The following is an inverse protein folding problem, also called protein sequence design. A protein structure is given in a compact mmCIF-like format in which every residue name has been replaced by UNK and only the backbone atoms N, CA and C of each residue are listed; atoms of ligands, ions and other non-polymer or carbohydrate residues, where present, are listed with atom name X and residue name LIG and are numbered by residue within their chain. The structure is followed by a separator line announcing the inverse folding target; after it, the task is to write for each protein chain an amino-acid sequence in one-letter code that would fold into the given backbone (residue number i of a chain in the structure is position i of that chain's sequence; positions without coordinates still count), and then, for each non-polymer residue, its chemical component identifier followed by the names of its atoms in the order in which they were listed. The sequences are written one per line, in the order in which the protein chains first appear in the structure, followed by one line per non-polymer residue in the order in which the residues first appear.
data_IF_691680949151
#
_entry.id   IF_691680949151
#
_cell.length_a   1.000
_cell.length_b   1.000
_cell.length_c   1.000
_cell.angle_alpha   90.00
_cell.angle_beta   90.00
_cell.angle_gamma   90.00
#
_symmetry.space_group_name_H-M   'P 1'
#
loop_
_entity.id
_entity.type
_entity.pdbx_description
1 polymer ?
#
# COMPACT_ATOMS: atom_id res chain seq x y z
N UNK A 1 -12.20 -3.63 21.50
CA UNK A 1 -10.59 -2.72 20.49
C UNK A 1 -9.90 -1.86 22.12
N UNK A 2 -11.02 -1.05 22.75
CA UNK A 2 -10.72 -1.01 24.00
C UNK A 2 -9.78 -1.68 24.85
N UNK A 3 -10.13 -2.65 25.24
CA UNK A 3 -10.00 -3.77 25.98
C UNK A 3 -8.65 -4.61 25.39
N UNK A 4 -8.51 -4.70 24.34
CA UNK A 4 -7.21 -4.86 23.71
C UNK A 4 -5.69 -3.59 22.91
N UNK A 5 -6.14 -2.46 24.00
CA UNK A 5 -5.52 -1.88 24.18
C UNK A 5 -4.93 -0.71 23.00
N UNK A 6 -5.44 -0.81 22.07
CA UNK A 6 -5.57 -0.24 21.03
C UNK A 6 -5.58 1.42 21.06
N UNK A 7 -5.23 2.64 19.77
CA UNK A 7 -5.34 3.37 20.15
C UNK A 7 -6.93 4.00 20.15
N UNK A 8 -6.83 4.76 20.73
CA UNK A 8 -8.33 6.00 20.64
C UNK A 8 -8.39 6.67 19.17
N UNK A 9 -7.23 6.72 17.87
CA UNK A 9 -7.37 6.67 16.52
C UNK A 9 -7.71 5.45 16.06
N UNK A 10 -7.18 4.77 16.07
CA UNK A 10 -7.92 3.16 15.69
C UNK A 10 -9.33 3.00 15.79
N UNK A 11 -9.89 2.93 17.22
CA UNK A 11 -11.43 2.22 17.44
C UNK A 11 -12.07 3.72 16.65
N UNK A 12 -11.66 5.04 16.53
CA UNK A 12 -12.62 6.13 15.74
C UNK A 12 -12.90 5.93 14.62
N UNK A 13 -11.22 5.38 13.84
CA UNK A 13 -11.25 5.08 12.34
C UNK A 13 -12.09 3.86 12.13
N UNK A 14 -11.79 2.90 13.25
CA UNK A 14 -13.08 1.68 12.77
C UNK A 14 -14.71 2.34 13.05
N UNK A 15 -14.87 2.79 13.96
CA UNK A 15 -15.91 3.48 14.39
C UNK A 15 -16.76 4.31 12.79
N UNK A 16 -15.54 5.27 12.20
CA UNK A 16 -16.27 5.92 11.08
C UNK A 16 -16.48 4.90 10.10
N UNK A 17 -15.62 3.84 9.52
CA UNK A 17 -16.37 2.51 8.79
C UNK A 17 -17.08 2.34 9.25
N UNK A 18 -17.18 1.49 10.35
CA UNK A 18 -18.38 0.89 10.94
C UNK A 18 -20.06 1.35 10.82
N UNK A 19 -19.94 2.15 11.12
CA UNK A 19 -20.94 3.37 10.44
C UNK A 19 -21.30 3.36 8.81
N UNK A 20 -20.32 3.73 8.33
CA UNK A 20 -20.82 4.01 6.86
C UNK A 20 -21.31 2.12 6.30
N UNK A 21 -20.57 0.88 6.98
CA UNK A 21 -21.96 0.02 6.81
C UNK A 21 -22.67 -0.78 7.17
N UNK A 22 -22.75 -0.08 8.55
CA UNK A 22 -24.49 -0.06 8.82
C UNK A 22 -25.69 0.85 8.55
N UNK A 23 -24.88 1.79 7.75
CA UNK A 23 -25.78 3.07 6.72
C UNK A 23 -26.38 2.24 5.13
N UNK A 24 -25.42 1.10 5.36
CA UNK A 24 -25.64 0.47 4.00
C UNK A 24 -24.98 0.75 3.22
N UNK A 25 -23.77 1.61 3.15
CA UNK A 25 -22.51 1.70 2.06
C UNK A 25 -22.00 0.58 1.75
N UNK A 26 -21.64 0.60 0.52
CA UNK A 26 -21.04 -0.82 -0.82
C UNK A 26 -19.59 -0.28 -0.39
N UNK A 27 -18.89 0.58 -0.77
CA UNK A 27 -18.14 1.52 -0.89
C UNK A 27 -18.15 0.56 -3.03
N UNK A 28 -19.15 0.70 -3.94
CA UNK A 28 -18.62 0.82 -5.03
C UNK A 28 -18.53 2.21 -5.66
N UNK A 29 -18.09 1.76 -6.54
CA UNK A 29 -18.04 2.93 -7.91
C UNK A 29 -18.24 3.09 -8.82
N UNK A 30 -19.90 2.93 -9.73
CA UNK A 30 -20.36 3.08 -10.57
C UNK A 30 -19.15 3.33 -11.94
N UNK A 31 -19.17 3.11 -13.13
CA UNK A 31 -19.02 3.84 -14.45
C UNK A 31 -19.08 4.53 -14.69
N UNK A 32 -20.60 4.81 -14.42
CA UNK A 32 -21.34 6.26 -14.65
C UNK A 32 -20.63 7.73 -13.71
N UNK A 33 -19.85 7.12 -12.99
CA UNK A 33 -19.57 8.34 -11.81
C UNK A 33 -18.54 8.38 -12.33
N UNK A 34 -17.41 7.93 -12.89
CA UNK A 34 -15.68 8.26 -13.37
C UNK A 34 -15.81 8.42 -15.15
N UNK A 35 -14.84 8.74 -15.57
CA UNK A 35 -14.03 8.91 -16.21
C UNK A 35 -13.00 8.15 -16.57
N UNK A 36 -12.43 8.02 -17.92
CA UNK A 36 -11.27 7.28 -17.88
C UNK A 36 -9.73 8.50 -17.52
N UNK A 37 -9.09 8.31 -17.11
CA UNK A 37 -7.77 9.09 -17.10
C UNK A 37 -7.23 9.50 -19.09
N UNK A 38 -7.22 10.21 -19.82
CA UNK A 38 -6.93 10.53 -20.90
C UNK A 38 -5.43 10.15 -21.51
N UNK A 39 -5.03 11.09 -20.40
CA UNK A 39 -2.78 10.88 -20.59
C UNK A 39 -2.51 11.15 -18.93
N UNK A 40 -1.25 11.04 -18.97
CA UNK A 40 -0.19 11.80 -18.05
C UNK A 40 0.76 11.48 -18.25
N UNK A 41 1.50 12.53 -17.29
CA UNK A 41 3.11 12.49 -17.41
C UNK A 41 3.91 11.13 -17.47
N UNK A 42 4.71 11.48 -18.02
CA UNK A 42 5.31 9.72 -18.66
C UNK A 42 7.09 9.71 -17.78
N UNK A 43 7.30 8.71 -16.92
CA UNK A 43 8.61 9.15 -16.27
C UNK A 43 9.58 8.59 -17.35
N UNK A 44 9.23 7.87 -18.37
CA UNK A 44 10.69 7.64 -19.30
C UNK A 44 11.03 9.22 -20.47
N UNK A 45 10.27 10.30 -19.89
CA UNK A 45 10.30 11.25 -20.85
C UNK A 45 10.87 12.87 -19.83
N UNK A 46 11.07 12.08 -18.48
CA UNK A 46 11.16 13.14 -17.68
C UNK A 46 13.27 13.53 -18.06
N UNK A 47 13.62 14.87 -17.42
CA UNK A 47 14.45 15.48 -17.84
C UNK A 47 15.85 14.96 -16.81
N UNK A 48 16.83 15.41 -17.69
CA UNK A 48 18.58 15.68 -16.38
C UNK A 48 18.14 16.77 -15.44
N UNK A 49 17.26 17.72 -15.44
CA UNK A 49 17.03 18.46 -14.28
C UNK A 49 16.26 18.30 -13.70
N UNK A 50 15.40 17.06 -13.81
CA UNK A 50 14.35 16.46 -12.77
C UNK A 50 14.82 15.56 -12.46
N UNK A 51 16.05 14.95 -12.34
CA UNK A 51 16.86 14.05 -11.86
C UNK A 51 17.91 14.50 -11.08
N UNK A 52 18.22 15.78 -11.52
CA UNK A 52 19.09 16.72 -10.54
C UNK A 52 18.70 16.96 -8.86
N UNK A 53 17.06 17.56 -9.37
CA UNK A 53 16.67 18.09 -8.37
C UNK A 53 15.97 16.65 -7.39
N UNK A 54 15.58 15.57 -8.22
CA UNK A 54 15.21 14.31 -7.31
C UNK A 54 16.53 14.33 -5.71
N UNK A 55 18.33 14.12 -7.11
CA UNK A 55 19.25 14.32 -5.84
C UNK A 55 19.16 15.15 -5.34
N UNK A 56 18.55 16.70 -5.19
CA UNK A 56 19.10 17.41 -4.29
C UNK A 56 18.24 17.29 -2.84
N UNK A 57 17.22 16.22 -3.17
CA UNK A 57 16.00 15.98 -1.98
C UNK A 57 16.25 14.65 -1.41
N UNK A 58 17.01 14.13 -2.00
CA UNK A 58 17.09 12.61 -1.72
C UNK A 58 17.57 12.47 -0.07
N UNK A 59 18.18 13.13 0.52
CA UNK A 59 18.37 12.95 1.48
C UNK A 59 17.33 14.01 2.84
N UNK A 60 16.15 13.90 1.87
CA UNK A 60 14.94 14.15 2.90
C UNK A 60 14.13 13.66 2.49
N UNK A 61 14.58 12.38 1.56
CA UNK A 61 13.42 10.88 1.17
C UNK A 61 13.60 9.88 2.30
N UNK A 62 12.56 8.89 2.85
CA UNK A 62 12.74 7.43 3.40
C UNK A 62 11.96 6.58 2.40
N UNK A 63 12.53 5.05 2.18
CA UNK A 63 11.63 4.45 1.84
C UNK A 63 10.90 3.51 2.26
N UNK A 64 9.42 3.28 2.11
CA UNK A 64 8.81 2.73 3.11
C UNK A 64 8.34 1.20 2.41
N UNK A 65 8.54 0.03 3.04
CA UNK A 65 7.73 -1.15 2.19
C UNK A 65 7.01 -1.64 3.17
N UNK A 66 5.57 -1.87 2.03
CA UNK A 66 4.68 -2.77 3.13
C UNK A 66 5.12 -4.33 3.55
N UNK A 67 5.28 -4.91 4.63
CA UNK A 67 5.43 -5.84 4.87
C UNK A 67 4.74 -6.87 5.70
N UNK A 68 3.13 -6.31 6.19
CA UNK A 68 2.37 -6.84 7.09
C UNK A 68 1.31 -8.39 6.66
N UNK A 69 1.48 -8.46 5.30
CA UNK A 69 0.87 -9.76 4.54
C UNK A 69 1.44 -11.35 4.76
N UNK A 70 0.85 -11.36 5.52
CA UNK A 70 1.26 -13.24 5.49
C UNK A 70 0.98 -13.61 4.10
N UNK A 71 2.18 -14.57 3.16
CA UNK A 71 1.69 -15.43 1.95
C UNK A 71 0.80 -16.28 2.06
N UNK A 72 -0.33 -16.46 3.03
CA UNK A 72 -1.09 -17.23 3.10
C UNK A 72 -2.35 -18.28 1.94
N UNK A 73 -2.34 -17.20 0.95
CA UNK A 73 -2.39 -17.74 -0.78
C UNK A 73 -1.21 -18.76 -1.02
N UNK A 74 0.12 -18.46 -0.98
CA UNK A 74 1.26 -19.50 -0.85
C UNK A 74 1.38 -20.24 -0.09
N UNK A 75 1.02 -20.42 0.97
CA UNK A 75 0.87 -21.63 1.75
C UNK A 75 1.71 -20.92 3.02
N UNK A 76 2.30 -19.68 2.94
CA UNK A 76 3.54 -19.38 3.97
C UNK A 76 3.25 -19.03 5.56
N UNK A 77 3.87 -19.64 6.26
CA UNK A 77 3.53 -19.05 7.54
C UNK A 77 4.51 -18.01 8.62
N UNK A 78 4.90 -17.41 7.20
CA UNK A 78 5.62 -15.90 7.51
C UNK A 78 5.22 -14.63 6.94
N UNK A 79 6.55 -13.75 7.01
CA UNK A 79 6.16 -12.67 6.17
C UNK A 79 6.83 -13.14 4.76
N UNK A 80 5.60 -13.05 3.51
CA UNK A 80 6.46 -13.18 2.62
C UNK A 80 7.78 -12.27 1.74
N UNK A 81 7.94 -11.52 2.59
CA UNK A 81 9.20 -10.58 2.12
C UNK A 81 10.40 -11.39 2.43
N UNK A 82 10.37 -12.53 3.29
CA UNK A 82 11.16 -13.72 3.95
C UNK A 82 11.58 -14.59 2.66
N UNK A 83 10.80 -14.62 1.88
CA UNK A 83 11.13 -15.58 0.28
C UNK A 83 12.37 -15.59 -0.49
N UNK A 84 13.10 -16.52 -0.45
CA UNK A 84 14.15 -16.37 -1.61
C UNK A 84 13.53 -16.33 -3.09
N UNK A 85 14.19 -15.15 -3.48
CA UNK A 85 13.52 -15.02 -4.80
C UNK A 85 14.75 -15.01 -6.05
N UNK A 86 16.35 -14.63 -5.62
CA UNK A 86 17.17 -14.63 -6.79
C UNK A 86 18.40 -14.76 -6.58
N UNK A 87 19.35 -15.73 -6.75
CA UNK A 87 20.60 -16.14 -6.20
C UNK A 87 20.83 -15.91 -4.85
N UNK A 88 20.24 -16.86 -4.16
CA UNK A 88 19.86 -17.43 -2.86
C UNK A 88 18.99 -16.00 -1.26
N UNK A 89 19.34 -14.46 -2.45
CA UNK A 89 18.67 -13.32 -1.84
C UNK A 89 16.77 -13.49 -1.36
N UNK A 90 16.59 -13.04 -0.06
CA UNK A 90 15.34 -12.71 -0.28
C UNK A 90 14.33 -11.68 -0.68
N UNK A 91 13.49 -11.19 -0.98
CA UNK A 91 12.74 -10.24 -1.36
C UNK A 91 13.51 -9.12 0.10
N UNK A 92 13.11 -9.10 1.07
CA UNK A 92 13.81 -8.42 2.26
C UNK A 92 15.57 -8.18 1.88
N UNK A 93 16.36 -9.59 1.62
CA UNK A 93 17.98 -8.96 1.35
C UNK A 93 17.96 -7.70 0.16
N UNK A 94 16.84 -8.32 -1.09
CA UNK A 94 17.54 -6.88 -2.15
C UNK A 94 16.70 -5.70 -1.58
N UNK A 95 15.57 -5.65 -0.90
CA UNK A 95 15.20 -4.26 -0.68
C UNK A 95 16.31 -3.64 0.53
N UNK A 96 17.00 -4.87 1.22
CA UNK A 96 18.18 -3.72 2.50
C UNK A 96 18.97 -3.24 1.50
N UNK A 97 19.34 -4.12 0.50
CA UNK A 97 21.10 -3.81 -0.77
C UNK A 97 20.56 -2.84 -1.40
N UNK A 98 19.57 -2.82 -1.96
CA UNK A 98 18.97 -1.23 -2.92
C UNK A 98 18.76 -0.56 -1.74
N UNK A 99 18.40 -0.20 -0.95
CA UNK A 99 18.57 0.85 0.12
C UNK A 99 19.53 1.70 0.61
N UNK A 100 20.98 0.90 0.82
CA UNK A 100 22.09 0.55 1.08
C UNK A 100 23.07 1.56 -0.13
N UNK A 101 22.63 0.77 -1.26
CA UNK A 101 23.29 1.49 -2.38
C UNK A 101 22.50 3.06 -2.63
N UNK A 102 21.09 3.56 -3.00
CA UNK A 102 20.81 4.17 -2.44
C UNK A 102 21.07 5.57 -1.37
N UNK A 103 21.55 4.89 -0.31
CA UNK A 103 21.86 5.30 1.02
C UNK A 103 20.72 6.24 1.61
N UNK A 104 19.87 5.63 1.28
CA UNK A 104 17.97 5.84 1.70
C UNK A 104 17.93 5.33 2.85
N UNK A 105 17.21 6.04 3.93
CA UNK A 105 16.63 5.26 4.74
C UNK A 105 15.77 4.67 4.42
N UNK A 106 15.68 3.38 5.16
CA UNK A 106 14.52 2.13 4.83
C UNK A 106 13.49 1.77 6.37
N UNK A 107 12.41 1.62 5.90
CA UNK A 107 11.40 0.90 7.27
C UNK A 107 10.22 0.39 6.59
N UNK A 108 9.80 -0.55 7.58
CA UNK A 108 9.49 -1.15 7.12
C UNK A 108 7.64 -1.20 8.13
N UNK A 109 6.97 -1.48 6.94
CA UNK A 109 5.46 -1.05 7.96
C UNK A 109 4.84 -2.68 8.11
N UNK A 110 5.37 -3.33 9.24
CA UNK A 110 4.90 -4.94 9.60
C UNK A 110 3.55 -4.23 10.32
N UNK A 111 3.32 -6.03 10.24
CA UNK A 111 1.92 -6.49 11.17
C UNK A 111 2.53 -7.21 13.04
N UNK A 112 1.71 -7.45 13.41
CA UNK A 112 1.77 -8.22 14.75
C UNK A 112 2.04 -9.72 14.26
N UNK A 113 2.50 -10.00 13.06
CA UNK A 113 2.75 -11.35 13.00
C UNK A 113 3.98 -11.78 12.19
N UNK A 114 4.32 -9.95 11.15
CA UNK A 114 5.34 -10.74 10.42
C UNK A 114 7.09 -9.66 11.28
N UNK A 115 6.67 -8.56 12.24
CA UNK A 115 7.86 -7.79 12.67
C UNK A 115 8.83 -8.52 12.99
N UNK A 116 8.79 -9.79 14.42
CA UNK A 116 10.20 -10.55 14.72
C UNK A 116 10.51 -11.20 13.83
N UNK A 117 9.82 -12.11 12.46
CA UNK A 117 11.03 -12.39 11.72
C UNK A 117 11.88 -11.47 10.28
N UNK A 118 11.11 -10.35 10.35
CA UNK A 118 11.40 -9.37 9.27
C UNK A 118 12.70 -8.69 10.20
N UNK A 119 12.85 -8.44 11.70
CA UNK A 119 13.85 -7.33 11.99
C UNK A 119 14.61 -8.75 12.24
N UNK A 120 14.46 -9.68 12.84
CA UNK A 120 15.55 -10.71 12.76
C UNK A 120 16.37 -10.98 11.37
N UNK A 121 15.89 -10.81 10.51
CA UNK A 121 16.97 -10.89 9.11
C UNK A 121 17.18 -9.76 8.34
N UNK A 122 16.86 -8.68 9.34
CA UNK A 122 17.34 -7.54 8.86
C UNK A 122 18.93 -6.67 10.28
N UNK A 123 18.93 -7.93 10.51
CA UNK A 123 20.17 -8.06 11.88
C UNK A 123 21.32 -7.95 11.07
N UNK A 124 21.63 -8.83 10.33
CA UNK A 124 22.52 -8.88 9.63
C UNK A 124 23.05 -7.58 8.71
N UNK A 125 22.33 -6.56 8.82
CA UNK A 125 22.56 -5.10 7.62
C UNK A 125 22.84 -4.05 8.97
N UNK A 126 24.04 -3.82 9.28
CA UNK A 126 23.99 -2.28 10.33
C UNK A 126 24.27 -1.60 9.89
N UNK A 127 24.64 -1.33 8.79
CA UNK A 127 24.27 -0.42 7.85
C UNK A 127 23.01 0.42 7.70
N UNK A 128 21.99 -0.24 7.79
CA UNK A 128 20.58 0.12 7.57
C UNK A 128 20.26 0.56 9.29
N UNK A 129 20.91 0.66 10.20
CA UNK A 129 20.44 0.60 11.74
C UNK A 129 21.07 2.38 11.55
N UNK A 130 19.89 3.06 11.89
CA UNK A 130 20.00 5.07 11.63
C UNK A 130 19.46 5.30 13.02
N UNK A 131 19.00 6.66 12.31
CA UNK A 131 18.63 7.79 13.47
C UNK A 131 16.99 7.12 13.94
N UNK A 132 16.34 6.72 12.80
CA UNK A 132 15.04 6.69 13.03
C UNK A 132 14.81 5.02 12.86
N UNK A 133 13.30 4.47 13.57
CA UNK A 133 13.48 2.84 13.81
C UNK A 133 13.19 2.16 12.41
N UNK A 134 13.92 0.81 12.28
CA UNK A 134 13.67 0.09 11.14
C UNK A 134 12.25 -0.40 10.94
N UNK A 135 11.39 -0.33 11.77
CA UNK A 135 9.87 -0.72 11.46
C UNK A 135 8.76 0.26 12.12
N UNK A 136 7.85 0.44 11.94
CA UNK A 136 6.15 0.07 12.34
C UNK A 136 5.61 -0.67 12.26
N UNK A 137 4.30 -0.93 12.99
CA UNK A 137 3.32 -2.35 12.73
C UNK A 137 2.12 -1.45 12.74
N UNK A 138 1.18 -1.81 11.77
CA UNK A 138 0.31 -1.61 11.14
C UNK A 138 -0.63 -2.36 12.72
N UNK A 139 -2.08 -1.77 12.25
CA UNK A 139 -3.63 -1.75 13.38
C UNK A 139 -4.04 -3.12 13.21
N UNK A 140 -4.86 -3.44 14.05
CA UNK A 140 -5.47 -4.67 13.60
C UNK A 140 -6.95 -3.69 14.05
N UNK A 141 -8.05 -4.76 13.42
CA UNK A 141 -9.49 -4.72 13.69
C UNK A 141 -10.18 -5.76 13.76
N UNK A 142 -11.63 -5.66 14.94
CA UNK A 142 -12.15 -7.24 14.67
C UNK A 142 -12.60 -7.25 13.09
N UNK A 143 -13.05 -8.65 13.54
CA UNK A 143 -13.98 -9.55 12.32
C UNK A 143 -14.98 -8.56 12.77
N UNK A 144 -16.34 -8.61 12.27
CA UNK A 144 -17.60 -8.69 12.38
C UNK A 144 -18.35 -9.55 11.90
N UNK A 145 -19.63 -10.18 12.36
CA UNK A 145 -20.36 -11.05 11.89
C UNK A 145 -21.23 -10.31 10.38
N UNK A 146 -21.50 -11.48 9.76
CA UNK A 146 -22.58 -10.77 8.39
C UNK A 146 -24.17 -11.15 8.96
N UNK A 147 -24.35 -11.71 10.04
CA UNK A 147 -25.69 -12.01 11.10
C UNK A 147 -26.53 -10.49 11.45
N UNK A 148 -25.08 -9.57 12.04
CA UNK A 148 -25.52 -9.06 12.79
C UNK A 148 -24.81 -7.65 13.11
N UNK A 149 -23.33 -7.82 12.51
CA UNK A 149 -22.60 -6.43 12.55
C UNK A 149 -21.71 -6.66 13.74
N UNK A 150 -21.89 -7.85 14.77
CA UNK A 150 -21.24 -7.93 16.29
C UNK A 150 -19.98 -8.29 15.93
N UNK A 151 -19.01 -7.96 16.58
CA UNK A 151 -17.69 -8.38 16.92
C UNK A 151 -17.49 -9.87 16.53
N UNK A 152 -16.72 -10.60 15.71
CA UNK A 152 -16.99 -11.68 16.08
C UNK A 152 -16.40 -12.99 17.18
N UNK A 153 -16.71 -14.13 17.53
CA UNK A 153 -16.21 -15.04 18.86
C UNK A 153 -15.86 -15.91 18.24
N UNK A 154 -14.47 -16.59 18.18
CA UNK A 154 -14.00 -17.79 17.98
C UNK A 154 -12.91 -18.44 18.77
N UNK A 155 -13.56 -19.24 20.10
CA UNK A 155 -12.97 -19.38 21.06
C UNK A 155 -11.52 -20.73 20.99
N UNK A 156 -11.83 -21.37 19.63
CA UNK A 156 -10.59 -21.78 19.07
C UNK A 156 -9.80 -21.65 18.96
N UNK A 157 -9.28 -19.76 18.20
CA UNK A 157 -8.15 -19.55 17.98
C UNK A 157 -8.55 -17.99 18.43
N UNK A 158 -8.70 -17.25 19.04
CA UNK A 158 -8.78 -15.68 19.47
C UNK A 158 -8.37 -14.58 18.34
N UNK A 159 -6.97 -15.34 18.00
CA UNK A 159 -6.56 -14.26 16.90
C UNK A 159 -7.25 -14.37 15.89
N UNK A 160 -7.77 -15.02 15.46
CA UNK A 160 -8.64 -15.08 14.16
C UNK A 160 -9.97 -14.15 14.31
N UNK A 161 -10.33 -13.73 15.48
CA UNK A 161 -11.50 -12.68 15.75
C UNK A 161 -10.63 -11.45 15.37
N UNK A 162 -9.81 -11.19 15.04
CA UNK A 162 -9.10 -9.54 14.45
C UNK A 162 -8.16 -9.84 12.74
N UNK A 163 -8.52 -8.76 12.34
CA UNK A 163 -7.61 -8.77 10.70
C UNK A 163 -7.17 -7.37 11.02
N UNK A 164 -6.05 -7.60 9.89
CA UNK A 164 -5.20 -6.11 9.31
C UNK A 164 -6.36 -5.33 8.83
N UNK A 165 -6.85 -3.94 9.05
CA UNK A 165 -7.61 -2.85 8.11
C UNK A 165 -7.43 -2.92 6.64
N UNK A 166 -6.58 -4.09 5.66
CA UNK A 166 -5.80 -3.52 4.59
C UNK A 166 -4.48 -2.63 4.82
N UNK A 167 -4.02 -2.46 3.34
CA UNK A 167 -2.49 -1.87 3.36
C UNK A 167 -3.05 -0.16 3.14
N UNK A 168 -4.19 0.57 3.32
CA UNK A 168 -4.80 1.89 3.64
C UNK A 168 -4.37 2.38 5.16
N UNK A 169 -4.12 1.39 5.88
CA UNK A 169 -4.04 1.53 7.52
C UNK A 169 -2.62 2.26 7.83
N UNK A 170 -1.95 2.68 6.45
CA UNK A 170 -0.42 2.95 6.92
C UNK A 170 -0.52 4.29 7.39
N UNK A 171 -1.60 5.33 7.09
CA UNK A 171 -1.63 6.50 7.60
C UNK A 171 -1.83 6.84 8.69
N UNK A 172 -2.99 5.55 9.50
CA UNK A 172 -3.31 5.73 10.87
C UNK A 172 -1.89 4.76 11.15
N UNK A 173 -1.46 3.78 11.47
CA UNK A 173 0.04 3.33 11.64
C UNK A 173 0.83 4.78 11.62
N UNK A 174 1.03 4.93 10.61
CA UNK A 174 1.49 6.35 10.47
C UNK A 174 1.62 7.34 12.29
N UNK A 175 0.43 7.57 12.30
CA UNK A 175 0.27 8.18 13.22
C UNK A 175 0.46 8.03 14.23
N UNK A 176 -0.02 5.97 14.68
CA UNK A 176 -0.48 5.78 16.15
C UNK A 176 0.90 5.19 16.59
N UNK A 177 1.71 4.84 15.66
CA UNK A 177 3.47 4.40 16.26
C UNK A 177 3.98 5.77 16.51
N UNK A 178 3.38 7.47 16.24
CA UNK A 178 4.26 8.02 16.14
C UNK A 178 5.70 8.54 15.18
N UNK A 179 5.37 7.64 13.87
CA UNK A 179 6.34 7.21 13.05
C UNK A 179 6.50 8.50 12.12
N UNK A 180 4.99 9.20 11.83
CA UNK A 180 5.26 10.39 11.29
C UNK A 180 6.10 11.33 11.58
N UNK A 181 5.62 11.64 13.23
CA UNK A 181 6.84 12.86 13.96
C UNK A 181 7.46 12.50 14.13
N UNK A 182 8.59 10.95 14.56
CA UNK A 182 9.52 10.99 13.95
C UNK A 182 10.86 10.98 12.75
N UNK A 183 9.78 11.14 11.76
CA UNK A 183 10.57 10.91 10.27
C UNK A 183 10.45 12.56 9.69
N UNK A 184 9.18 13.40 10.41
CA UNK A 184 9.68 14.63 10.01
C UNK A 184 10.32 15.82 11.02
N UNK A 185 10.11 15.11 12.35
CA UNK A 185 11.65 15.54 12.95
C UNK A 185 12.98 15.71 13.06
N UNK A 186 13.35 14.54 12.37
CA UNK A 186 14.26 13.55 11.81
C UNK A 186 14.55 14.36 10.16
N UNK A 187 13.87 15.38 9.66
CA UNK A 187 14.04 16.02 8.40
C UNK A 187 13.42 15.73 7.29
N UNK A 188 12.77 14.23 7.99
CA UNK A 188 12.21 13.98 6.01
C UNK A 188 10.87 14.28 5.76
N UNK A 189 10.81 14.86 4.30
CA UNK A 189 9.61 15.42 3.45
C UNK A 189 8.86 14.70 2.91
N UNK A 190 9.73 13.59 2.47
CA UNK A 190 9.51 12.60 0.98
C UNK A 190 9.52 11.48 1.75
N UNK A 191 8.32 10.27 1.41
CA UNK A 191 8.51 9.26 1.66
C UNK A 191 7.87 8.15 0.11
N UNK A 192 8.76 7.28 -0.16
CA UNK A 192 8.75 6.08 -1.05
C UNK A 192 8.01 5.40 -0.68
N UNK A 193 6.79 5.10 -0.73
CA UNK A 193 6.23 3.86 -0.25
C UNK A 193 5.99 2.62 -1.46
N UNK A 194 6.06 1.26 -1.21
CA UNK A 194 5.79 0.19 -1.91
C UNK A 194 6.01 -1.25 -1.21
N UNK A 195 4.83 -2.19 -2.24
CA UNK A 195 5.15 -3.42 -1.92
C UNK A 195 6.68 -4.28 -1.22
N UNK A 196 6.68 -4.67 -0.43
CA UNK A 196 7.85 -6.04 -0.21
C UNK A 196 8.03 -6.68 -1.31
N UNK A 197 6.96 -7.04 -1.59
CA UNK A 197 6.86 -8.33 -3.32
C UNK A 197 7.14 -7.50 -4.42
N UNK A 198 7.00 -6.11 -5.06
CA UNK A 198 7.84 -5.56 -5.98
C UNK A 198 8.88 -4.97 -5.67
N UNK A 199 9.99 -6.18 -6.28
CA UNK A 199 11.52 -5.44 -6.44
C UNK A 199 11.92 -4.44 -7.28
N UNK A 200 10.93 -4.22 -8.49
CA UNK A 200 10.89 -3.46 -9.73
C UNK A 200 10.76 -1.84 -8.39
N UNK A 201 9.82 -1.72 -7.90
CA UNK A 201 9.73 -0.55 -6.90
C UNK A 201 11.28 0.20 -6.18
N UNK A 202 12.14 0.69 -7.24
CA UNK A 202 13.31 1.26 -6.77
C UNK A 202 13.21 2.62 -6.65
N UNK A 203 14.22 3.37 -5.77
CA UNK A 203 14.53 4.91 -5.92
C UNK A 203 14.41 5.27 -7.19
N UNK A 204 13.76 6.33 -7.73
CA UNK A 204 14.25 7.06 -9.31
C UNK A 204 14.14 8.57 -8.52
N UNK A 205 15.11 9.19 -9.18
CA UNK A 205 15.61 10.96 -8.81
C UNK A 205 14.72 11.75 -9.92
N UNK A 206 14.59 10.93 -10.79
CA UNK A 206 13.53 12.13 -11.91
C UNK A 206 12.20 12.10 -11.26
N UNK A 207 11.69 11.11 -10.70
CA UNK A 207 10.25 11.03 -10.49
C UNK A 207 10.31 12.00 -9.34
N UNK A 208 11.04 11.50 -8.16
CA UNK A 208 11.77 12.24 -7.10
C UNK A 208 11.45 13.70 -7.49
N UNK A 209 12.23 14.17 -8.26
CA UNK A 209 12.62 15.64 -8.76
C UNK A 209 10.81 16.05 -9.32
N UNK A 210 10.60 15.55 -9.87
CA UNK A 210 8.97 15.66 -10.71
C UNK A 210 8.28 15.90 -9.20
N UNK A 211 7.93 15.07 -8.52
CA UNK A 211 7.37 14.98 -7.19
C UNK A 211 7.45 16.55 -6.72
N UNK A 212 8.83 17.03 -6.14
CA UNK A 212 9.17 17.68 -5.17
C UNK A 212 9.19 19.12 -6.35
N UNK A 213 9.34 19.10 -7.14
CA UNK A 213 9.10 20.50 -7.94
C UNK A 213 7.96 20.88 -8.07
N UNK A 214 6.87 19.94 -8.11
CA UNK A 214 5.41 20.25 -8.55
C UNK A 214 4.51 20.52 -6.87
N UNK A 215 5.67 20.16 -6.08
CA UNK A 215 5.13 20.04 -4.31
C UNK A 215 3.81 19.51 -4.40
N UNK A 216 3.51 18.51 -4.99
CA UNK A 216 2.54 17.43 -4.90
C UNK A 216 2.46 17.12 -3.58
N UNK A 217 1.17 16.92 -2.89
CA UNK A 217 0.70 16.44 -1.72
C UNK A 217 1.09 14.66 -1.68
N UNK A 218 0.79 13.89 -3.17
CA UNK A 218 0.61 12.41 -3.11
C UNK A 218 0.54 12.14 -4.80
N UNK A 219 1.35 11.73 -4.81
CA UNK A 219 1.96 10.93 -6.10
C UNK A 219 2.05 9.09 -6.37
N UNK A 220 0.99 8.75 -7.62
CA UNK A 220 0.99 7.83 -7.96
C UNK A 220 1.68 7.06 -9.30
N UNK A 221 2.74 6.23 -8.80
CA UNK A 221 3.03 5.67 -9.91
C UNK A 221 1.86 4.38 -10.83
N UNK A 222 1.89 4.60 -12.09
CA UNK A 222 0.83 4.00 -12.56
C UNK A 222 1.73 3.20 -13.81
N UNK A 223 1.30 1.41 -14.45
CA UNK A 223 1.45 0.90 -15.60
C UNK A 223 0.60 1.12 -16.61
N UNK A 224 1.20 0.80 -17.81
CA UNK A 224 0.34 0.72 -18.64
C UNK A 224 -0.16 -1.18 -18.45
N UNK A 225 -1.85 -1.06 -18.61
CA UNK A 225 -2.42 -2.24 -17.93
C UNK A 225 -2.57 -3.05 -19.29
N UNK A 226 -2.36 -4.79 -19.13
CA UNK A 226 -2.05 -5.33 -19.98
C UNK A 226 -3.42 -6.66 -19.54
N UNK A 227 -3.88 -7.48 -20.49
CA UNK A 227 -4.49 -8.54 -20.00
C UNK A 227 -4.06 -9.17 -19.21
N UNK A 228 -2.86 -9.32 -18.36
CA UNK A 228 -2.73 -10.22 -16.98
C UNK A 228 -3.58 -9.21 -15.70
N UNK A 229 -3.57 -7.72 -15.90
CA UNK A 229 -3.99 -7.04 -14.53
C UNK A 229 -5.02 -7.16 -14.55
N UNK A 230 -6.11 -8.14 -14.30
CA UNK A 230 -7.15 -8.71 -14.44
C UNK A 230 -7.72 -8.24 -12.84
N UNK A 231 -6.89 -8.14 -11.74
CA UNK A 231 -6.88 -8.13 -10.13
C UNK A 231 -6.29 -7.05 -9.48
N UNK A 232 -6.92 -5.81 -9.12
CA UNK A 232 -6.11 -5.21 -8.30
C UNK A 232 -7.10 -3.85 -8.75
N UNK A 233 -6.55 -2.61 -8.70
CA UNK A 233 -7.21 -1.37 -9.19
C UNK A 233 -6.75 -0.24 -10.22
N UNK A 234 -7.62 0.50 -10.84
CA UNK A 234 -6.90 0.87 -12.19
C UNK A 234 -7.53 2.69 -11.85
N UNK A 235 -6.76 3.30 -12.30
CA UNK A 235 -6.68 4.48 -11.93
C UNK A 235 -8.04 5.24 -12.64
N UNK A 236 -8.79 6.41 -12.28
CA UNK A 236 -9.74 7.18 -13.14
C UNK A 236 -10.19 8.42 -12.08
N UNK A 237 -10.68 9.51 -13.16
CA UNK A 237 -11.19 10.67 -12.86
C UNK A 237 -12.45 10.71 -12.01
N UNK A 238 -13.12 11.64 -11.41
CA UNK A 238 -14.44 12.03 -11.13
C UNK A 238 -14.57 13.20 -12.22
N UNK A 239 -16.06 13.69 -12.78
CA UNK A 239 -16.17 14.59 -13.54
C UNK A 239 -15.73 15.99 -13.41
N UNK A 240 -15.28 16.07 -12.10
CA UNK A 240 -14.31 17.61 -11.78
C UNK A 240 -13.07 17.28 -11.91
N UNK A 241 -12.38 15.97 -12.63
CA UNK A 241 -10.95 16.07 -12.35
C UNK A 241 -10.30 15.52 -11.95
N UNK A 242 -11.05 15.02 -10.40
CA UNK A 242 -10.23 14.46 -9.57
C UNK A 242 -9.67 13.14 -9.47
N UNK A 243 -8.66 12.76 -9.52
CA UNK A 243 -8.05 11.34 -9.81
C UNK A 243 -8.81 10.69 -8.19
N UNK A 244 -8.94 9.42 -8.69
CA UNK A 244 -10.02 8.21 -7.72
C UNK A 244 -8.93 6.65 -7.98
N UNK A 245 -8.64 5.89 -7.15
CA UNK A 245 -8.70 4.61 -7.46
C UNK A 245 -9.80 3.53 -7.38
N UNK A 246 -10.32 3.23 -8.35
CA UNK A 246 -11.01 1.61 -8.51
C UNK A 246 -10.63 0.94 -8.00
N UNK A 247 -10.83 -0.21 -7.25
CA UNK A 247 -10.04 -1.68 -7.13
C UNK A 247 -11.02 -2.58 -7.54
N UNK A 248 -11.05 -3.69 -8.29
CA UNK A 248 -12.12 -4.65 -8.18
C UNK A 248 -13.24 -5.03 -7.48
N UNK A 249 -12.97 -4.78 -6.12
CA UNK A 249 -13.83 -5.29 -5.26
C UNK A 249 -14.94 -3.99 -4.90
N UNK A 250 -14.86 -2.54 -5.80
CA UNK A 250 -15.64 -1.37 -5.44
C UNK A 250 -15.95 -1.54 -6.99
N UNK A 251 -15.95 -2.50 -7.73
CA UNK A 251 -16.84 -2.28 -9.22
C UNK A 251 -18.04 -3.12 -8.90
N UNK A 252 -19.05 -2.61 -9.73
CA UNK A 252 -20.76 -3.25 -9.41
C UNK A 252 -20.19 -4.16 -10.52
N UNK A 253 -21.12 -5.39 -10.60
CA UNK A 253 -21.36 -6.68 -11.14
C UNK A 253 -21.65 -6.54 -12.73
N UNK A 254 -22.62 -5.04 -12.98
CA UNK A 254 -22.90 -4.60 -13.94
C UNK A 254 -21.78 -4.28 -15.01
N UNK A 255 -21.17 -3.55 -14.46
CA UNK A 255 -19.42 -2.83 -14.57
C UNK A 255 -18.69 -3.80 -15.01
N UNK A 256 -18.66 -5.10 -14.68
CA UNK A 256 -17.29 -5.51 -15.30
C UNK A 256 -16.74 -5.88 -16.26
N UNK A 257 -17.44 -5.58 -17.55
CA UNK A 257 -16.71 -5.70 -19.02
C UNK A 257 -15.98 -4.49 -19.19
N UNK A 258 -16.81 -2.81 -18.47
CA UNK A 258 -15.88 -1.82 -18.65
C UNK A 258 -14.72 -1.88 -17.41
N UNK A 259 -14.82 -2.32 -16.80
CA UNK A 259 -13.59 -2.13 -15.44
C UNK A 259 -12.45 -3.55 -16.19
N UNK A 260 -12.88 -4.20 -16.90
CA UNK A 260 -11.66 -4.85 -17.90
C UNK A 260 -11.15 -5.02 -18.76
N UNK A 261 -11.81 -3.62 -19.75
CA UNK A 261 -11.58 -2.60 -20.13
C UNK A 261 -9.98 -2.16 -20.69
N UNK A 262 -8.88 -2.73 -21.44
CA UNK A 262 -7.98 -2.31 -20.80
C UNK A 262 -7.38 -0.78 -21.48
N UNK A 263 -8.06 -0.87 -22.57
CA UNK A 263 -8.05 0.21 -23.64
C UNK A 263 -9.30 1.30 -23.56
N UNK A 264 -10.03 1.25 -22.27
CA UNK A 264 -10.64 2.04 -21.65
C UNK A 264 -9.84 2.86 -20.01
N UNK A 265 -9.65 1.93 -19.43
CA UNK A 265 -8.95 2.13 -18.16
C UNK A 265 -7.44 1.73 -18.37
N UNK A 266 -6.92 2.55 -18.83
CA UNK A 266 -5.49 2.17 -19.45
C UNK A 266 -4.17 2.26 -18.05
N UNK A 267 -4.57 2.66 -17.26
CA UNK A 267 -3.46 2.91 -16.15
C UNK A 267 -3.71 2.08 -15.05
N UNK A 268 -2.84 0.93 -14.50
CA UNK A 268 -2.74 -0.03 -13.24
C UNK A 268 -1.97 0.79 -12.45
N UNK A 269 -2.76 0.86 -10.84
CA UNK A 269 -2.13 1.08 -10.25
C UNK A 269 -1.35 0.23 -9.40
N UNK A 270 0.42 0.32 -9.66
CA UNK A 270 1.37 -0.32 -9.24
C UNK A 270 1.85 -0.43 -7.40
N UNK A 271 1.31 -0.23 -6.68
CA UNK A 271 1.28 0.21 -5.34
C UNK A 271 2.58 1.06 -4.91
N UNK A 272 3.41 1.84 -5.73
CA UNK A 272 4.18 2.56 -5.57
C UNK A 272 3.72 4.13 -5.48
N UNK A 273 3.75 4.36 -4.52
CA UNK A 273 3.55 5.83 -4.23
C UNK A 273 4.53 6.74 -3.63
N UNK A 274 3.96 7.63 -3.85
CA UNK A 274 4.93 9.20 -3.16
C UNK A 274 4.15 10.49 -2.01
N UNK A 275 4.40 10.10 -1.08
CA UNK A 275 4.38 10.96 0.14
C UNK A 275 4.86 12.20 0.51
N UNK A 276 4.11 13.19 0.25
CA UNK A 276 4.70 14.39 0.98
C UNK A 276 4.19 14.43 2.71
N UNK A 277 5.07 14.16 3.53
CA UNK A 277 5.12 13.67 4.58
C UNK A 277 4.25 15.15 5.10
N UNK A 278 4.60 16.68 5.40
CA UNK A 278 4.29 17.65 5.96
C UNK A 278 2.96 17.68 5.08
N UNK A 279 2.79 17.34 4.31
CA UNK A 279 1.15 17.60 3.15
C UNK A 279 -0.02 16.70 4.25
N UNK A 280 0.87 15.23 4.44
CA UNK A 280 0.01 13.96 4.87
C UNK A 280 -0.10 14.33 6.39
N UNK A 281 0.41 14.94 7.09
CA UNK A 281 0.31 15.25 9.07
C UNK A 281 -0.55 16.81 8.50
N UNK A 282 -0.78 17.61 7.63
CA UNK A 282 -1.65 18.89 7.84
C UNK A 282 -3.52 17.92 7.60
N UNK A 283 -3.31 17.23 6.01
CA UNK A 283 -4.42 16.65 6.14
C UNK A 283 -5.01 15.76 6.77
N UNK A 284 -4.16 15.10 7.71
CA UNK A 284 -4.50 14.15 9.13
C UNK A 284 -5.00 14.93 10.11
N UNK A 285 -4.29 16.22 10.36
CA UNK A 285 -4.55 16.69 11.59
C UNK A 285 -6.10 17.71 11.41
N UNK A 286 -6.18 17.86 9.94
CA UNK A 286 -7.56 18.61 9.91
C UNK A 286 -8.83 17.94 9.86
N UNK A 287 -8.62 16.31 9.55
CA UNK A 287 -9.53 15.55 9.55
C UNK A 287 -9.30 14.58 11.23
N UNK A 288 -9.08 14.41 11.85
CA UNK A 288 -9.17 14.01 13.62
C UNK A 288 -8.31 12.74 13.82
N UNK A 289 -7.55 12.70 12.37
CA UNK A 289 -6.25 11.46 11.99
C UNK A 289 -7.24 10.38 11.12
N UNK A 290 -8.35 10.87 10.78
CA UNK A 290 -9.59 9.59 9.94
C UNK A 290 -9.11 10.63 8.40
N UNK A 291 -8.34 9.52 7.72
CA UNK A 291 -7.78 10.15 6.15
C UNK A 291 -9.36 10.19 5.59
N UNK A 292 -10.20 8.82 5.91
CA UNK A 292 -11.59 8.95 5.13
C UNK A 292 -12.08 8.11 3.65
N UNK A 293 -10.71 7.28 3.72
CA UNK A 293 -10.30 6.74 2.69
C UNK A 293 -11.84 5.83 2.32
N UNK A 294 -11.86 5.70 0.90
CA UNK A 294 -12.91 4.55 0.73
C UNK A 294 -13.21 3.28 1.28
N UNK A 295 -14.03 2.73 1.97
CA UNK A 295 -14.20 1.41 2.66
C UNK A 295 -14.14 0.66 1.61
N UNK A 296 -13.37 -0.73 1.77
CA UNK A 296 -13.82 -2.09 0.76
C UNK A 296 -14.54 -2.99 2.17
N UNK A 297 -15.87 -3.07 2.05
CA UNK A 297 -16.09 -4.57 2.80
C UNK A 297 -16.13 -5.64 2.10
N UNK A 298 -15.31 -6.75 2.51
CA UNK A 298 -14.47 -8.02 2.27
C UNK A 298 -15.29 -9.38 3.00
N UNK A 299 -16.10 -9.81 2.15
CA UNK A 299 -16.75 -11.06 2.59
C UNK A 299 -16.27 -12.01 2.88
N UNK A 300 -15.65 -12.70 3.91
CA UNK A 300 -15.09 -14.37 4.29
C UNK A 300 -15.65 -14.93 5.16
N UNK A 301 -14.71 -16.00 5.77
CA UNK A 301 -15.68 -16.54 7.20
C UNK A 301 -13.98 -16.12 8.21
N UNK A 302 -14.32 -16.58 9.36
CA UNK A 302 -13.81 -16.05 10.58
C UNK A 302 -12.57 -16.86 10.82
N UNK A 303 -12.36 -17.89 10.50
CA UNK A 303 -11.24 -19.33 9.99
C UNK A 303 -11.45 -19.21 8.44
N UNK A 304 -10.09 -18.39 7.92
CA UNK A 304 -9.50 -18.86 6.33
C UNK A 304 -9.52 -20.20 6.15
N UNK A 305 -9.06 -20.67 6.74
CA UNK A 305 -9.18 -22.72 6.54
C UNK A 305 -10.12 -23.10 6.21
N UNK A 306 -11.40 -22.81 7.27
CA UNK A 306 -12.40 -23.54 7.59
C UNK A 306 -13.87 -22.49 6.45
N UNK A 307 -14.01 -23.50 5.70
CA UNK A 307 -15.06 -22.71 4.52
C UNK A 307 -16.22 -22.63 5.25
N UNK A 308 -16.72 -23.35 6.81
CA UNK A 308 -18.21 -23.77 7.44
C UNK A 308 -18.02 -22.94 9.06
N UNK A 309 -16.95 -21.87 9.00
CA UNK A 309 -17.13 -21.28 10.53
C UNK A 309 -17.63 -19.97 9.53
N UNK A 310 -18.30 -19.20 10.93
CA UNK A 310 -18.94 -17.86 10.92
C UNK A 310 -18.49 -17.15 10.48
N UNK A 311 -19.75 -16.54 9.21
CA UNK A 311 -19.32 -15.66 7.77
C UNK A 311 -19.35 -14.56 8.38
N UNK A 312 -18.04 -13.56 8.08
CA UNK A 312 -17.97 -12.50 8.33
C UNK A 312 -17.75 -11.04 7.65
N UNK A 313 -17.31 -9.97 7.90
CA UNK A 313 -16.65 -8.81 6.75
C UNK A 313 -15.35 -8.46 7.61
N UNK A 314 -14.63 -8.13 6.68
CA UNK A 314 -13.50 -7.54 7.31
C UNK A 314 -13.22 -6.24 6.51
N UNK A 315 -12.94 -5.05 7.39
CA UNK A 315 -12.99 -3.56 6.81
C UNK A 315 -12.10 -3.15 6.62
N UNK A 316 -11.57 -2.73 5.39
CA UNK A 316 -10.19 -2.49 4.73
C UNK A 316 -10.29 -1.20 3.82
N UNK A 317 -9.07 -0.82 3.61
CA UNK A 317 -9.09 0.75 2.99
C UNK A 317 -7.59 0.00 1.83
N UNK A 318 -7.63 0.93 0.81
CA UNK A 318 -6.40 0.60 0.08
C UNK A 318 -5.79 1.50 0.20
N UNK A 319 -4.02 1.84 0.58
CA UNK A 319 -3.18 3.03 0.60
C UNK A 319 -3.44 4.24 -0.70
N UNK A 320 -3.55 3.29 -2.30
CA UNK A 320 -3.98 3.52 -3.17
C UNK A 320 -5.32 4.92 -3.30
N UNK A 321 -5.89 4.92 -3.00
CA UNK A 321 -7.30 5.35 -2.79
C UNK A 321 -7.10 7.03 -1.88
N UNK A 322 -5.74 6.56 -1.27
CA UNK A 322 -5.39 8.25 -0.59
C UNK A 322 -5.75 9.40 -1.87
N UNK A 323 -5.38 8.85 -3.35
CA UNK A 323 -5.22 9.58 -4.51
C UNK A 323 -6.68 10.82 -4.53
N UNK A 324 -7.73 9.99 -4.09
CA UNK A 324 -9.10 10.44 -4.02
C UNK A 324 -9.16 11.77 -2.87
N UNK A 325 -7.99 11.54 -2.17
CA UNK A 325 -8.30 12.58 -0.93
C UNK A 325 -7.30 13.75 -0.74
N UNK A 326 -6.41 13.93 -1.47
CA UNK A 326 -5.26 14.79 -1.45
C UNK A 326 -5.89 15.86 -2.63
N UNK A 327 -6.31 17.13 -2.57
CA UNK A 327 -6.70 17.93 -3.48
C UNK A 327 -4.61 18.38 -4.29
N UNK A 328 -5.13 18.10 -5.01
CA UNK A 328 -3.94 18.70 -6.38
C UNK A 328 -2.72 17.32 -6.42
N UNK A 329 -3.37 16.10 -6.18
CA UNK A 329 -2.77 14.42 -6.09
C UNK A 329 -2.56 14.47 -7.63
N UNK A 330 -1.16 13.58 -7.72
CA UNK A 330 -1.18 13.63 -9.02
C UNK A 330 -0.65 11.71 -9.34
N UNK A 331 -0.72 11.81 -10.87
CA UNK A 331 -0.37 10.32 -10.96
C UNK A 331 0.83 10.86 -12.34
N UNK A 332 1.64 9.52 -12.22
CA UNK A 332 2.84 9.13 -13.41
C UNK A 332 2.91 7.81 -13.91
N UNK A 333 2.92 7.95 -15.38
CA UNK A 333 3.08 6.52 -16.08
C UNK A 333 4.40 6.13 -15.87
N UNK A 334 4.75 4.90 -15.31
CA UNK A 334 6.10 4.19 -15.05
C UNK A 334 6.10 3.54 -15.85
N UNK A 335 7.37 2.76 -16.62
CA UNK A 335 7.52 1.49 -17.37
C UNK A 335 6.92 0.26 -16.29
N UNK A 336 6.91 -0.62 -17.25
CA UNK A 336 6.32 -1.58 -16.74
C UNK A 336 7.54 -2.67 -15.80
N UNK A 337 8.96 -2.22 -15.71
CA UNK A 337 9.67 -2.99 -14.85
C UNK A 337 9.65 -2.45 -13.44
N UNK A 338 9.29 -1.01 -13.31
CA UNK A 338 8.89 -0.70 -12.42
C UNK A 338 7.42 -1.14 -11.20
N UNK A 339 7.32 -2.71 -12.34
CA UNK A 339 5.95 -3.29 -11.27
C UNK A 339 6.42 -4.51 -11.92
N UNK A 340 6.91 -5.23 -10.74
CA UNK A 340 7.26 -6.83 -10.55
C UNK A 340 6.57 -7.32 -9.47
N UNK A 341 4.94 -7.51 -8.84
CA UNK A 341 4.94 -7.96 -8.26
C UNK A 341 4.69 -9.90 -8.01
N UNK A 342 4.49 -10.32 -6.77
CA UNK A 342 4.64 -11.75 -6.32
C UNK A 342 3.66 -12.19 -5.98
N UNK A 343 2.61 -12.15 -6.31
CA UNK A 343 0.71 -12.60 -5.37
C UNK A 343 0.93 -13.77 -5.75
N UNK A 344 1.00 -14.81 -6.65
CA UNK A 344 1.02 -16.39 -6.43
C UNK A 344 2.50 -16.90 -6.77
N UNK A 345 2.28 -18.40 -6.81
CA UNK A 345 3.52 -19.25 -6.84
C UNK A 345 3.91 -19.33 -8.76
N UNK A 346 2.98 -19.06 -9.52
CA UNK A 346 3.31 -18.81 -11.40
C UNK A 346 4.14 -17.49 -11.00
N UNK A 347 3.99 -16.28 -10.47
CA UNK A 347 4.95 -15.24 -10.45
C UNK A 347 6.46 -15.03 -9.68
N UNK A 348 5.84 -16.38 -8.76
CA UNK A 348 7.59 -16.71 -8.48
C UNK A 348 8.89 -17.40 -9.29
N UNK A 349 7.57 -18.00 -10.09
CA UNK A 349 8.42 -19.18 -11.07
C UNK A 349 9.12 -18.12 -11.85
N UNK A 350 8.56 -17.28 -12.39
CA UNK A 350 8.75 -15.71 -13.68
C UNK A 350 10.35 -14.96 -12.79
N UNK A 351 10.15 -14.71 -11.67
CA UNK A 351 11.23 -13.93 -10.74
C UNK A 351 12.30 -14.98 -10.70
N UNK A 352 12.14 -16.27 -10.36
CA UNK A 352 13.27 -17.25 -10.07
C UNK A 352 13.69 -17.13 -11.47
N UNK A 353 13.25 -17.72 -12.48
CA UNK A 353 13.48 -17.95 -13.47
C UNK A 353 14.42 -16.78 -14.75
N UNK A 354 15.48 -16.98 -15.75
CA UNK A 354 16.06 -15.81 -16.50
C UNK A 354 15.12 -15.12 -17.05
N UNK A 355 13.44 -14.74 -16.60
CA UNK A 355 13.04 -14.07 -17.33
C UNK A 355 13.11 -12.74 -16.73
N UNK A 356 13.46 -12.69 -15.24
CA UNK A 356 13.88 -11.49 -14.44
C UNK A 356 15.89 -11.63 -14.63
N UNK A 357 16.48 -10.80 -14.08
CA UNK A 357 17.32 -10.51 -13.99
C UNK A 357 17.38 -9.29 -13.25
N UNK A 358 18.58 -9.78 -11.63
CA UNK A 358 18.70 -8.80 -10.56
C UNK A 358 20.07 -7.59 -10.87
N UNK A 359 19.27 -6.14 -11.37
CA UNK A 359 20.23 -5.37 -11.91
C UNK A 359 21.57 -5.44 -10.78
N UNK A 360 22.25 -3.84 -10.80
CA UNK A 360 23.71 -3.93 -9.68
C UNK A 360 23.24 -2.39 -8.95
N UNK A 361 21.78 -2.04 -9.59
CA UNK A 361 21.18 -0.75 -8.71
C UNK A 361 20.50 -0.95 -7.61
#
# INVERSE_FOLDING_TARGET
MQQEGLSDVVVKTFEYYYTQLVEGQTGMISEADIEPVASLPDAETFSADLAEAGQAVMPQTVLIKLNGGLGTSMGLEKAKSLLTVKNGLTFLDIIAQQAMRANIPFVLMNSFVTRDDSLAALEQYDDLKGAIPLDFVQNKIPKITQADFSPAEWPADPHLEWCPPGHGDIYTALVTSQMLDTLLEAGYKYAFVSNSDNLGAVMDTAILGYFAQNNLPFMMEVADRTEADKKGGHLAQLPDGQLILRESAQCPPDDTDHFQNVSRHKYFNTNNLWLNLPALKEVLTANDNILGLPMIRNSKTVDPRDSSSTPVYQLETAMGSAIGVFEGAGAVRVPRIRFAPVKATSDLLAVRSDAYILTDD
#
